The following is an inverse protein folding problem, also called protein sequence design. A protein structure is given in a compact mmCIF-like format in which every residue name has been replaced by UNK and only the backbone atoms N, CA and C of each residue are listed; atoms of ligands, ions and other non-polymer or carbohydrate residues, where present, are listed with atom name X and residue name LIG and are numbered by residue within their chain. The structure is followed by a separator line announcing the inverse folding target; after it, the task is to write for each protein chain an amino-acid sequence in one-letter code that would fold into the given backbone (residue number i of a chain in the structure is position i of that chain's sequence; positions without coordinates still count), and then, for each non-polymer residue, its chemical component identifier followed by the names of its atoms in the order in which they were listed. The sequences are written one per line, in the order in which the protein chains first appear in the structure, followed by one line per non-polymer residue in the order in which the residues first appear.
data_IF_511899273360
#
_entry.id   IF_511899273360
#
_cell.length_a   1.000
_cell.length_b   1.000
_cell.length_c   1.000
_cell.angle_alpha   90.00
_cell.angle_beta   90.00
_cell.angle_gamma   90.00
#
_symmetry.space_group_name_H-M   'P 1'
#
loop_
_entity.id
_entity.type
_entity.pdbx_description
1 polymer ?
#
# COMPACT_ATOMS: atom_id res chain seq x y z
N UNK A 1 -5.88 6.88 -24.25
CA UNK A 1 -7.30 6.37 -22.94
C UNK A 1 -6.50 6.84 -21.69
N UNK A 2 -7.72 7.48 -20.92
CA UNK A 2 -7.30 7.64 -19.94
C UNK A 2 -7.71 6.87 -18.94
N UNK A 3 -6.58 7.05 -17.54
CA UNK A 3 -6.57 6.51 -16.23
C UNK A 3 -7.67 6.13 -15.58
N UNK A 4 -9.15 6.49 -16.04
CA UNK A 4 -10.00 6.88 -15.22
C UNK A 4 -11.01 5.25 -15.68
N UNK A 5 -10.61 4.60 -15.91
CA UNK A 5 -11.20 3.28 -15.90
C UNK A 5 -10.45 2.15 -15.03
N UNK A 6 -9.60 1.93 -14.54
CA UNK A 6 -8.36 1.06 -13.42
C UNK A 6 -9.16 1.03 -12.08
N UNK A 7 -10.03 2.60 -11.50
CA UNK A 7 -9.72 2.64 -10.30
C UNK A 7 -11.52 3.11 -10.43
N UNK A 8 -12.46 2.24 -9.73
CA UNK A 8 -14.06 2.91 -10.00
C UNK A 8 -13.80 3.00 -8.16
N UNK A 9 -14.46 4.16 -7.96
CA UNK A 9 -15.13 4.44 -6.47
C UNK A 9 -15.97 3.08 -5.87
N UNK A 10 -16.46 3.02 -6.51
CA UNK A 10 -17.03 1.30 -6.62
C UNK A 10 -16.89 0.07 -6.26
N UNK A 11 -15.53 0.16 -6.37
CA UNK A 11 -14.72 -1.25 -6.11
C UNK A 11 -14.70 -1.05 -4.30
N UNK A 12 -14.02 -0.10 -4.16
CA UNK A 12 -13.99 0.33 -2.77
C UNK A 12 -15.52 0.03 -2.03
N UNK A 13 -16.46 0.03 -2.55
CA UNK A 13 -18.09 -0.32 -1.52
C UNK A 13 -17.83 -1.53 -1.41
N UNK A 14 -17.60 -2.72 -2.65
CA UNK A 14 -17.55 -3.81 -2.18
C UNK A 14 -16.22 -4.32 -2.17
N UNK A 15 -15.45 -3.43 -1.30
CA UNK A 15 -13.89 -4.39 -1.00
C UNK A 15 -14.07 -5.13 0.51
N UNK A 16 -13.60 -6.31 0.66
CA UNK A 16 -13.28 -6.65 2.18
C UNK A 16 -12.53 -6.20 2.72
N UNK A 17 -11.01 -5.96 1.68
CA UNK A 17 -9.84 -4.85 2.45
C UNK A 17 -9.05 -4.03 0.99
N UNK A 18 -8.37 -3.48 1.44
CA UNK A 18 -7.72 -2.83 0.30
C UNK A 18 -5.77 -2.95 0.57
N UNK A 19 -5.39 -3.20 -0.89
CA UNK A 19 -3.72 -2.86 -0.65
C UNK A 19 -3.97 -1.71 -1.32
N UNK A 20 -3.00 -0.82 -1.30
CA UNK A 20 -2.86 0.61 -1.64
C UNK A 20 -1.63 0.95 -2.11
N UNK A 21 -1.19 0.84 -3.76
CA UNK A 21 0.33 1.33 -3.81
C UNK A 21 0.53 1.84 -4.74
N UNK A 22 1.48 2.80 -4.72
CA UNK A 22 2.02 3.90 -5.30
C UNK A 22 3.81 3.87 -5.95
N UNK A 23 3.89 4.75 -6.71
CA UNK A 23 5.46 5.05 -7.00
C UNK A 23 5.55 6.22 -6.05
N UNK A 24 6.67 6.74 -5.63
CA UNK A 24 7.28 7.66 -4.72
C UNK A 24 7.75 8.81 -5.21
N UNK A 25 6.84 9.95 -5.45
CA UNK A 25 7.41 10.85 -6.10
C UNK A 25 7.64 11.54 -4.81
N UNK A 26 8.84 12.41 -4.62
CA UNK A 26 9.46 13.07 -3.52
C UNK A 26 8.78 12.53 -2.17
N UNK A 27 8.70 11.73 -2.16
CA UNK A 27 9.15 11.44 -0.63
C UNK A 27 7.30 10.96 -0.52
N UNK A 28 6.67 10.94 -1.08
CA UNK A 28 4.85 10.74 -1.00
C UNK A 28 4.21 10.02 -2.20
N UNK A 29 2.80 9.59 -2.81
CA UNK A 29 2.34 9.16 -3.65
C UNK A 29 2.58 9.49 -4.75
N UNK A 30 2.10 9.04 -5.98
CA UNK A 30 2.06 9.96 -6.94
C UNK A 30 0.91 10.58 -7.15
N UNK A 31 0.62 11.75 -7.85
CA UNK A 31 -0.65 12.94 -7.59
C UNK A 31 -1.55 12.12 -8.11
N UNK A 32 -1.91 11.58 -9.59
CA UNK A 32 -2.97 10.66 -9.54
C UNK A 32 -3.47 9.64 -8.79
N UNK A 33 -3.26 9.36 -7.89
CA UNK A 33 -3.28 8.46 -6.33
C UNK A 33 -4.07 9.26 -6.05
N UNK A 34 -3.47 10.39 -5.33
CA UNK A 34 -3.67 11.74 -4.48
C UNK A 34 -5.43 11.57 -4.83
N UNK A 35 -5.32 12.30 -6.14
CA UNK A 35 -6.50 12.73 -6.90
C UNK A 35 -7.51 11.75 -6.73
N UNK A 36 -7.22 10.28 -6.80
CA UNK A 36 -8.43 9.63 -6.75
C UNK A 36 -9.02 9.29 -5.08
N UNK A 37 -7.86 9.23 -4.50
CA UNK A 37 -8.04 9.35 -2.77
C UNK A 37 -9.30 10.51 -2.78
N UNK A 38 -8.56 11.90 -3.37
CA UNK A 38 -9.68 13.08 -3.12
C UNK A 38 -11.27 13.03 -3.10
N UNK A 39 -11.78 12.22 -4.22
CA UNK A 39 -12.61 11.82 -5.21
C UNK A 39 -13.30 11.17 -4.16
N UNK A 40 -13.04 10.91 -3.06
CA UNK A 40 -13.48 9.42 -2.45
C UNK A 40 -14.33 10.37 -0.92
N UNK A 41 -14.63 11.42 -0.85
CA UNK A 41 -15.26 12.48 0.26
C UNK A 41 -16.60 11.93 0.58
N UNK A 42 -17.60 11.12 -0.40
CA UNK A 42 -18.53 10.90 -0.14
C UNK A 42 -18.74 9.35 0.59
N UNK A 43 -17.75 8.43 0.14
CA UNK A 43 -17.43 6.82 0.73
C UNK A 43 -16.49 7.68 2.04
N UNK A 44 -16.34 8.37 2.19
CA UNK A 44 -15.86 8.82 3.92
C UNK A 44 -16.81 9.58 4.68
N UNK A 45 -17.75 10.13 3.98
CA UNK A 45 -19.19 10.94 4.86
C UNK A 45 -20.32 9.76 5.18
N UNK A 46 -20.35 8.63 4.61
CA UNK A 46 -21.16 7.13 4.23
C UNK A 46 -20.54 6.59 5.45
N UNK A 47 -19.20 6.13 5.68
CA UNK A 47 -18.77 5.65 6.63
C UNK A 47 -18.35 3.94 5.86
N UNK A 48 -18.48 4.50 4.41
CA UNK A 48 -18.42 2.59 3.46
C UNK A 48 -16.69 1.66 4.18
N UNK A 49 -15.42 2.74 4.35
CA UNK A 49 -14.34 1.91 4.87
C UNK A 49 -14.26 1.41 5.92
N UNK A 50 -14.48 2.07 7.16
CA UNK A 50 -15.17 2.36 8.57
C UNK A 50 -14.89 0.40 8.92
N UNK A 51 -13.39 -0.03 9.62
CA UNK A 51 -13.35 -1.05 10.21
C UNK A 51 -12.60 -2.00 9.18
N UNK A 52 -12.65 -1.73 7.86
CA UNK A 52 -12.00 -2.31 6.73
C UNK A 52 -10.56 -2.55 6.94
N UNK A 53 -9.72 -3.93 6.81
CA UNK A 53 -8.43 -3.37 6.68
C UNK A 53 -8.26 -2.82 5.48
N UNK A 54 -6.28 -2.75 5.71
CA UNK A 54 -5.71 -2.16 4.44
C UNK A 54 -4.27 -2.28 4.98
N UNK A 55 -3.65 -2.37 3.77
CA UNK A 55 -1.54 -2.11 3.40
C UNK A 55 -1.47 -1.59 2.29
N UNK A 56 -0.15 -0.81 2.56
CA UNK A 56 0.19 -0.19 1.54
C UNK A 56 2.02 -0.74 1.11
N UNK A 57 2.02 -0.08 -0.06
CA UNK A 57 3.21 -0.62 -0.53
C UNK A 57 3.65 0.58 -1.79
N UNK A 58 4.87 0.45 -1.92
CA UNK A 58 5.43 1.45 -2.73
C UNK A 58 6.44 0.78 -3.87
N UNK A 59 6.92 1.65 -4.85
CA UNK A 59 8.47 1.13 -5.16
C UNK A 59 9.14 2.75 -5.34
N UNK A 60 9.99 2.69 -4.99
CA UNK A 60 11.10 4.01 -5.01
C UNK A 60 12.51 4.08 -6.01
N UNK A 61 13.17 5.19 -6.64
CA UNK A 61 14.25 4.85 -6.99
C UNK A 61 15.83 4.77 -6.42
N UNK A 62 15.81 5.12 -5.09
CA UNK A 62 16.56 4.72 -4.39
C UNK A 62 15.90 3.85 -3.29
N UNK A 63 17.60 3.53 -2.13
CA UNK A 63 17.22 2.83 -0.67
C UNK A 63 16.70 3.94 0.16
N UNK A 64 17.12 5.17 0.02
CA UNK A 64 16.74 5.93 0.82
C UNK A 64 15.46 7.04 0.33
N UNK A 65 15.19 6.94 -0.82
CA UNK A 65 14.53 7.97 -1.56
C UNK A 65 13.04 8.01 -1.07
N UNK A 66 12.66 7.47 0.10
CA UNK A 66 11.83 7.92 0.51
C UNK A 66 10.58 6.50 0.66
N UNK A 67 11.19 5.30 1.03
CA UNK A 67 9.95 4.09 0.87
C UNK A 67 8.89 4.40 2.19
N UNK A 68 9.85 4.92 3.18
CA UNK A 68 9.04 4.68 4.25
C UNK A 68 7.77 6.34 4.50
N UNK A 69 8.45 7.16 3.95
CA UNK A 69 7.96 8.38 3.97
C UNK A 69 6.32 7.95 3.30
N UNK A 70 6.43 7.68 2.21
CA UNK A 70 5.68 7.72 1.24
C UNK A 70 4.38 6.62 1.37
N UNK A 71 5.02 5.47 2.12
CA UNK A 71 3.91 4.53 2.97
C UNK A 71 2.85 5.23 3.87
N UNK A 72 4.16 5.58 5.36
CA UNK A 72 3.01 6.46 5.97
C UNK A 72 2.45 7.63 5.78
N UNK A 73 2.81 8.23 4.76
CA UNK A 73 1.87 9.17 4.09
C UNK A 73 0.71 8.63 3.45
N UNK A 74 0.94 7.66 2.38
CA UNK A 74 -0.47 7.27 2.12
C UNK A 74 -1.09 6.29 3.53
N UNK A 75 -0.98 6.21 4.98
CA UNK A 75 -1.74 5.61 5.48
C UNK A 75 -2.64 6.22 6.33
N UNK A 76 -2.39 7.73 6.11
CA UNK A 76 -3.12 9.14 6.56
C UNK A 76 -4.52 9.13 5.86
N UNK A 77 -4.64 9.63 4.75
CA UNK A 77 -5.82 9.15 4.52
C UNK A 77 -6.73 7.95 4.71
N UNK A 78 -5.95 6.96 4.90
CA UNK A 78 -6.78 5.46 4.72
C UNK A 78 -7.22 5.33 6.63
N UNK A 79 -6.47 5.81 7.40
CA UNK A 79 -6.96 6.23 9.05
C UNK A 79 -7.93 7.06 8.75
N UNK A 80 -8.14 8.18 7.76
CA UNK A 80 -9.31 9.28 7.82
C UNK A 80 -10.60 8.66 7.57
N UNK A 81 -10.69 7.53 6.61
CA UNK A 81 -11.41 6.88 6.60
C UNK A 81 -12.02 5.43 7.42
N UNK A 82 -11.02 5.54 8.32
CA UNK A 82 -11.81 4.47 9.62
C UNK A 82 -10.80 3.18 9.39
N UNK A 83 -10.31 2.92 8.51
CA UNK A 83 -9.90 1.93 8.03
C UNK A 83 -8.70 1.11 9.38
N UNK A 84 -8.62 0.04 9.14
CA UNK A 84 -7.24 -0.51 10.07
C UNK A 84 -6.16 -0.94 9.25
N UNK A 85 -5.27 -0.26 9.50
CA UNK A 85 -4.02 -0.29 8.70
C UNK A 85 -2.64 -1.72 9.62
N UNK A 86 -2.60 -2.14 8.41
CA UNK A 86 -1.85 -3.28 8.80
C UNK A 86 -0.29 -3.50 8.18
N UNK A 87 0.53 -3.63 8.94
CA UNK A 87 2.00 -3.63 8.80
C UNK A 87 2.76 -4.67 8.63
N UNK A 88 3.65 -4.74 8.29
CA UNK A 88 4.90 -6.64 8.15
C UNK A 88 5.76 -6.63 9.69
N UNK A 89 5.08 -7.82 10.10
CA UNK A 89 5.82 -7.89 12.02
C UNK A 89 7.35 -8.76 11.50
N UNK A 90 7.86 -7.82 12.80
CA UNK A 90 9.19 -8.44 12.45
C UNK A 90 9.46 -10.40 12.89
N UNK A 91 8.78 -10.75 12.88
CA UNK A 91 8.75 -12.33 12.49
C UNK A 91 8.93 -12.74 11.48
N UNK A 92 8.61 -12.22 10.26
CA UNK A 92 9.26 -12.00 9.02
C UNK A 92 10.77 -12.07 8.91
N UNK A 93 11.73 -12.94 8.77
CA UNK A 93 13.18 -12.25 8.65
C UNK A 93 13.89 -11.64 7.57
N UNK A 94 12.75 -11.61 6.54
CA UNK A 94 12.98 -10.69 5.68
C UNK A 94 13.79 -9.42 6.24
N UNK A 95 12.50 -9.14 6.76
CA UNK A 95 12.94 -6.99 7.29
C UNK A 95 14.47 -7.03 7.88
N UNK A 96 14.63 -7.73 8.65
CA UNK A 96 16.15 -8.08 9.27
C UNK A 96 17.10 -8.51 8.41
N UNK A 97 17.04 -8.53 7.26
CA UNK A 97 18.05 -9.41 6.59
C UNK A 97 18.04 -8.58 5.05
N UNK A 98 17.11 -7.86 4.67
CA UNK A 98 16.92 -7.14 3.21
C UNK A 98 17.93 -5.85 3.33
N UNK A 99 18.46 -5.86 1.88
CA UNK A 99 19.61 -4.92 1.63
C UNK A 99 18.77 -3.82 0.51
N UNK A 100 17.91 -3.97 0.24
CA UNK A 100 16.69 -3.03 -1.17
C UNK A 100 15.39 -2.72 0.14
N UNK A 101 14.16 -3.12 -0.61
CA UNK A 101 13.29 -2.71 -0.34
C UNK A 101 12.34 -3.54 0.60
N UNK A 102 11.53 -3.29 1.07
CA UNK A 102 11.25 -4.26 2.51
C UNK A 102 11.00 -3.43 3.91
N UNK A 103 9.82 -3.24 4.59
CA UNK A 103 9.74 -1.99 5.82
C UNK A 103 8.72 -2.77 6.89
N UNK A 104 8.54 -2.39 7.94
CA UNK A 104 7.76 -2.70 9.06
C UNK A 104 6.34 -1.92 8.49
N UNK A 105 6.44 -1.37 7.32
CA UNK A 105 5.20 -0.22 7.25
C UNK A 105 4.41 -0.82 6.13
N UNK A 106 5.19 -2.01 5.34
CA UNK A 106 4.50 -2.05 3.76
C UNK A 106 5.67 -2.64 3.23
N UNK A 107 5.22 -3.81 2.26
CA UNK A 107 6.13 -3.88 1.40
C UNK A 107 6.94 -2.40 0.27
N UNK A 108 7.76 -2.78 0.00
CA UNK A 108 8.38 -1.77 -0.70
C UNK A 108 9.71 -2.28 -1.89
N UNK A 109 9.60 -1.76 -3.04
CA UNK A 109 10.54 -2.24 -4.14
C UNK A 109 11.69 -1.10 -4.29
N UNK A 110 12.95 -1.19 -4.10
CA UNK A 110 13.91 -0.05 -4.80
C UNK A 110 14.33 -0.73 -6.28
N UNK A 111 13.91 0.01 -7.59
CA UNK A 111 13.83 -0.20 -8.55
C UNK A 111 15.51 0.27 -8.87
N UNK A 112 16.47 1.26 -8.50
CA UNK A 112 17.49 1.80 -8.84
C UNK A 112 17.14 2.31 -10.49
N UNK A 113 18.24 2.59 -10.86
CA UNK A 113 18.93 3.01 -11.88
C UNK A 113 18.85 2.56 -13.13
N UNK A 114 18.82 0.99 -12.99
CA UNK A 114 18.51 0.48 -13.89
C UNK A 114 17.36 -0.13 -14.62
N UNK A 115 16.89 -0.06 -16.00
CA UNK A 115 15.65 -0.48 -16.13
C UNK A 115 15.48 -1.82 -16.38
N UNK A 116 14.40 -2.23 -15.71
CA UNK A 116 13.60 -3.75 -15.69
C UNK A 116 14.27 -4.06 -14.57
N UNK A 117 15.08 -3.36 -13.66
CA UNK A 117 14.70 -3.80 -12.29
C UNK A 117 13.93 -4.84 -11.55
N UNK A 118 14.43 -6.18 -11.33
CA UNK A 118 13.48 -7.44 -10.71
C UNK A 118 13.36 -7.13 -9.12
N UNK A 119 12.33 -7.73 -8.78
CA UNK A 119 12.08 -7.52 -7.23
C UNK A 119 13.39 -8.33 -6.86
N UNK A 120 13.81 -8.18 -5.54
CA UNK A 120 14.85 -8.94 -5.04
C UNK A 120 13.95 -10.72 -4.16
N UNK A 121 14.35 -11.38 -4.05
CA UNK A 121 13.75 -11.91 -3.05
C UNK A 121 13.23 -11.77 -1.75
N UNK A 122 13.85 -11.09 -0.88
CA UNK A 122 13.40 -10.46 0.24
C UNK A 122 12.01 -9.76 -0.20
N UNK A 123 12.39 -8.57 -1.09
CA UNK A 123 10.97 -7.78 -1.32
C UNK A 123 9.76 -8.60 -1.86
N UNK A 124 10.11 -9.60 -2.48
CA UNK A 124 8.54 -10.61 -3.40
C UNK A 124 8.41 -11.52 -2.08
N UNK A 125 9.60 -12.17 -1.08
CA UNK A 125 8.61 -12.75 -0.11
C UNK A 125 7.50 -11.55 0.75
N UNK A 126 8.25 -10.50 1.11
CA UNK A 126 7.84 -9.31 2.45
C UNK A 126 5.96 -8.95 1.50
N UNK A 127 6.35 -9.08 -0.22
CA UNK A 127 5.00 -8.79 -0.91
C UNK A 127 4.09 -9.60 -0.64
N UNK A 128 4.87 -10.85 -0.65
CA UNK A 128 3.13 -11.96 -0.48
C UNK A 128 2.93 -11.83 0.87
N UNK A 129 3.59 -11.92 1.97
CA UNK A 129 3.61 -11.44 3.25
C UNK A 129 2.59 -10.67 3.29
N UNK A 130 2.46 -9.82 2.91
CA UNK A 130 1.75 -8.53 2.92
C UNK A 130 0.30 -8.95 2.39
N UNK A 131 0.28 -9.14 1.03
CA UNK A 131 -1.00 -9.57 0.23
C UNK A 131 -1.67 -11.06 1.06
N UNK A 132 -1.40 -11.96 1.60
CA UNK A 132 -1.60 -13.25 2.88
C UNK A 132 -2.35 -12.15 3.65
N UNK A 133 -1.54 -12.11 4.66
CA UNK A 133 -1.69 -11.29 5.99
C UNK A 133 -3.02 -10.36 5.69
N UNK A 134 -3.27 -9.62 4.40
CA UNK A 134 -4.24 -8.93 4.34
C UNK A 134 -5.33 -9.59 4.02
N UNK A 135 -5.15 -10.32 3.30
CA UNK A 135 -6.49 -11.28 2.66
C UNK A 135 -6.78 -12.49 3.89
N UNK A 136 -6.22 -12.53 4.93
CA UNK A 136 -6.31 -13.18 5.95
C UNK A 136 -7.08 -12.70 6.92
N UNK A 137 -6.62 -11.31 7.27
CA UNK A 137 -7.45 -10.19 8.21
C UNK A 137 -8.87 -9.76 7.52
N UNK A 138 -9.09 -9.64 6.03
CA UNK A 138 -9.87 -9.48 5.13
C UNK A 138 -11.19 -10.09 5.44
N UNK A 139 -10.72 -11.80 5.53
CA UNK A 139 -12.00 -12.91 5.49
C UNK A 139 -11.98 -12.90 7.43
N UNK A 140 -11.51 -12.32 8.32
CA UNK A 140 -11.76 -12.82 9.72
C UNK A 140 -12.95 -11.76 10.23
N UNK A 141 -12.59 -10.43 9.44
CA UNK A 141 -13.43 -9.26 9.48
C UNK A 141 -14.83 -9.29 8.75
N UNK A 142 -14.69 -10.09 7.47
CA UNK A 142 -15.89 -9.92 6.54
C UNK A 142 -16.71 -11.08 7.54
N UNK A 143 -18.01 -10.40 8.38
CA UNK A 143 -19.47 -11.23 8.79
C UNK A 143 -20.64 -9.97 8.69
#
# INVERSE_FOLDING_TARGET
RGLGDVYKRQDLLGCSGLALGSATRFGNMAAPLKYFLDTTADLWAGHHLVGKPASVFCSTGSLHGGQESTLLTMMVPLLHHGMLIQGLPYSLPELNETQSGGTPYGATHVQGHTDGATLTEHEANLAVAAGKQLAELSLRLHH
#
